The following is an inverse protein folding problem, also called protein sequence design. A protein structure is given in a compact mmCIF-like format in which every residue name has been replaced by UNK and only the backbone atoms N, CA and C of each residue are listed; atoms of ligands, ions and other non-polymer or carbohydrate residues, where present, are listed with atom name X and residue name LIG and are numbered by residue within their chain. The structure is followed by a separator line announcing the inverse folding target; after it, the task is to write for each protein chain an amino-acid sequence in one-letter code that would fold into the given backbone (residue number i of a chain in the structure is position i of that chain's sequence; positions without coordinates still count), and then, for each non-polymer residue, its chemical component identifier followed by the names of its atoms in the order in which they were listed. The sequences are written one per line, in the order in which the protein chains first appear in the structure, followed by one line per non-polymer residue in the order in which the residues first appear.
data_IF_812917213781
#
_entry.id   IF_812917213781
#
_cell.length_a   1.000
_cell.length_b   1.000
_cell.length_c   1.000
_cell.angle_alpha   90.00
_cell.angle_beta   90.00
_cell.angle_gamma   90.00
#
_symmetry.space_group_name_H-M   'P 1'
#
loop_
_entity.id
_entity.type
_entity.pdbx_description
1 polymer ?
#
# COMPACT_ATOMS: atom_id res chain seq x y z
N UNK A 1 45.68 2.76 -53.82
CA UNK A 1 45.51 2.48 -52.91
C UNK A 1 45.06 3.57 -51.49
N UNK A 2 45.61 5.03 -52.17
CA UNK A 2 45.60 5.77 -51.31
C UNK A 2 44.27 6.32 -51.49
N UNK A 3 43.55 6.14 -52.57
CA UNK A 3 42.33 6.57 -52.87
C UNK A 3 41.29 5.72 -51.65
N UNK A 4 41.31 4.18 -51.94
CA UNK A 4 40.95 3.70 -50.87
C UNK A 4 41.00 3.69 -49.59
N UNK A 5 41.86 4.10 -48.78
CA UNK A 5 42.09 4.55 -47.54
C UNK A 5 41.18 5.46 -47.11
N UNK A 6 41.60 6.67 -47.85
CA UNK A 6 40.28 7.66 -47.59
C UNK A 6 39.49 7.41 -47.81
N UNK A 7 38.50 6.27 -48.33
CA UNK A 7 36.97 5.90 -48.54
C UNK A 7 36.46 5.03 -47.52
N UNK A 8 37.54 4.52 -46.67
CA UNK A 8 37.73 3.75 -46.09
C UNK A 8 37.12 4.75 -44.63
N UNK A 9 37.96 5.63 -44.53
CA UNK A 9 38.20 6.35 -43.05
C UNK A 9 36.69 7.36 -42.81
N UNK A 10 36.14 8.06 -43.53
CA UNK A 10 34.77 8.21 -43.23
C UNK A 10 33.64 7.29 -43.24
N UNK A 11 33.24 6.08 -43.65
CA UNK A 11 32.67 5.00 -43.65
C UNK A 11 33.22 4.66 -42.32
N UNK A 12 34.48 4.47 -41.71
CA UNK A 12 34.31 3.92 -40.12
C UNK A 12 33.92 4.81 -39.49
N UNK A 13 33.96 6.15 -39.21
CA UNK A 13 33.76 6.96 -38.84
C UNK A 13 31.92 7.65 -38.60
N UNK A 14 31.54 6.85 -40.04
CA UNK A 14 30.07 6.57 -39.95
C UNK A 14 28.95 5.71 -39.38
N UNK A 15 29.92 4.46 -39.15
CA UNK A 15 29.59 3.49 -38.46
C UNK A 15 29.69 3.80 -36.88
N UNK A 16 31.09 4.23 -36.79
CA UNK A 16 31.32 4.33 -35.04
C UNK A 16 30.03 5.62 -34.99
N UNK A 17 30.05 6.47 -35.44
CA UNK A 17 28.77 7.47 -34.98
C UNK A 17 27.59 6.84 -35.01
N UNK A 18 27.03 5.98 -36.02
CA UNK A 18 26.21 5.76 -35.84
C UNK A 18 25.79 4.47 -34.43
N UNK A 19 27.02 3.66 -34.51
CA UNK A 19 26.93 2.90 -33.30
C UNK A 19 26.77 3.52 -31.88
N UNK A 20 27.60 4.81 -31.58
CA UNK A 20 27.36 5.78 -30.78
C UNK A 20 26.12 6.11 -30.35
N UNK A 21 25.51 6.62 -31.42
CA UNK A 21 24.36 7.38 -31.39
C UNK A 21 22.68 6.25 -31.12
N UNK A 22 23.31 4.93 -31.27
CA UNK A 22 22.58 3.83 -31.16
C UNK A 22 23.14 3.46 -29.58
N UNK A 23 24.06 3.59 -29.09
CA UNK A 23 23.93 3.31 -27.64
C UNK A 23 23.54 4.35 -27.01
N UNK A 24 23.58 5.36 -27.07
CA UNK A 24 22.88 6.65 -26.36
C UNK A 24 21.98 6.66 -26.51
N UNK A 25 20.76 6.30 -27.56
CA UNK A 25 19.77 5.84 -27.75
C UNK A 25 18.84 4.85 -26.92
N UNK A 26 19.72 3.75 -26.57
CA UNK A 26 19.54 2.86 -25.85
C UNK A 26 19.88 2.99 -24.30
N UNK A 27 20.79 4.14 -23.76
CA UNK A 27 20.96 4.06 -22.67
C UNK A 27 19.94 5.07 -22.23
N UNK A 28 19.23 6.11 -22.91
CA UNK A 28 18.10 6.73 -22.78
C UNK A 28 16.58 6.16 -22.60
N UNK A 29 16.52 5.37 -23.16
CA UNK A 29 15.90 4.41 -23.26
C UNK A 29 15.64 3.90 -21.82
N UNK A 30 16.63 3.33 -21.41
CA UNK A 30 17.39 2.78 -20.19
C UNK A 30 17.02 3.66 -18.69
N UNK A 31 17.59 4.97 -19.19
CA UNK A 31 16.85 5.56 -17.95
C UNK A 31 15.40 6.40 -18.00
N UNK A 32 14.80 5.98 -19.23
CA UNK A 32 13.44 6.83 -18.86
C UNK A 32 12.78 5.12 -18.45
N UNK A 33 12.87 4.55 -18.80
CA UNK A 33 12.41 2.81 -18.16
C UNK A 33 12.60 2.73 -16.82
N UNK A 34 13.83 3.18 -16.18
CA UNK A 34 14.04 3.30 -14.29
C UNK A 34 13.34 4.72 -13.79
N UNK A 35 13.55 5.43 -14.27
CA UNK A 35 12.45 6.67 -14.09
C UNK A 35 11.34 5.97 -13.87
N UNK A 36 10.75 5.68 -14.96
CA UNK A 36 9.52 5.36 -15.13
C UNK A 36 9.27 4.47 -14.30
N UNK A 37 9.93 2.90 -13.86
CA UNK A 37 10.09 2.48 -12.90
C UNK A 37 10.18 3.13 -11.56
N UNK A 38 11.30 4.13 -11.25
CA UNK A 38 11.04 4.91 -9.93
C UNK A 38 9.22 5.30 -9.35
N UNK A 39 9.26 6.07 -10.60
CA UNK A 39 8.06 6.81 -10.54
C UNK A 39 7.19 5.73 -10.07
N UNK A 40 7.00 4.72 -10.33
CA UNK A 40 5.47 3.78 -10.64
C UNK A 40 5.69 3.24 -8.52
N UNK A 41 7.06 2.48 -8.39
CA UNK A 41 7.53 2.16 -7.19
C UNK A 41 6.92 3.46 -6.04
N UNK A 42 7.23 4.67 -6.00
CA UNK A 42 6.97 5.65 -5.19
C UNK A 42 5.74 6.01 -5.51
N UNK A 43 4.87 6.05 -6.40
CA UNK A 43 3.15 6.04 -6.35
C UNK A 43 2.58 4.58 -5.87
N UNK A 44 2.76 3.62 -5.77
CA UNK A 44 2.82 2.67 -5.00
C UNK A 44 2.94 2.33 -3.75
N UNK A 45 4.12 2.86 -3.28
CA UNK A 45 4.70 2.92 -1.74
C UNK A 45 3.79 4.18 -1.13
N UNK A 46 3.33 5.25 -1.95
CA UNK A 46 2.47 6.17 -0.95
C UNK A 46 1.25 5.75 -1.13
N UNK A 47 0.61 5.11 -1.99
CA UNK A 47 -0.55 4.28 -2.26
C UNK A 47 -0.93 3.04 -0.64
N UNK A 48 0.12 2.55 -0.55
CA UNK A 48 0.26 1.70 -0.05
C UNK A 48 0.27 2.45 1.68
N UNK A 49 1.01 3.13 2.09
CA UNK A 49 1.19 4.03 3.06
C UNK A 49 -0.49 4.67 3.53
N UNK A 50 -0.72 5.62 2.44
CA UNK A 50 -2.65 5.71 3.22
C UNK A 50 -3.47 4.82 3.28
N UNK A 51 -3.22 3.19 2.51
CA UNK A 51 -3.76 2.26 3.11
C UNK A 51 -3.54 1.64 4.38
N UNK A 52 -2.30 1.85 4.73
CA UNK A 52 -2.05 1.65 6.16
C UNK A 52 -2.51 2.65 7.01
N UNK A 53 -2.39 3.54 7.09
CA UNK A 53 -3.22 5.28 7.55
C UNK A 53 -4.85 4.64 7.54
N UNK A 54 -5.64 4.19 6.61
CA UNK A 54 -6.70 4.12 6.66
C UNK A 54 -7.34 3.01 7.60
N UNK A 55 -6.70 1.99 7.44
CA UNK A 55 -6.43 0.97 8.22
C UNK A 55 -6.39 1.48 9.55
N UNK A 56 -5.29 2.06 9.75
CA UNK A 56 -5.00 2.34 11.32
C UNK A 56 -6.16 2.71 11.80
N UNK A 57 -6.67 4.20 11.33
CA UNK A 57 -7.95 4.93 11.61
C UNK A 57 -9.15 4.25 11.91
N UNK A 58 -9.33 3.08 10.74
CA UNK A 58 -10.28 2.13 10.73
C UNK A 58 -10.47 0.93 12.27
N UNK A 59 -9.03 0.70 12.45
CA UNK A 59 -8.57 0.26 13.47
C UNK A 59 -9.67 1.11 14.63
N UNK A 60 -8.70 2.20 14.51
CA UNK A 60 -9.10 3.09 16.18
C UNK A 60 -11.18 3.09 16.07
N UNK A 61 -11.37 3.46 14.97
CA UNK A 61 -12.39 3.74 15.38
C UNK A 61 -13.71 2.63 15.23
N UNK A 62 -13.60 1.86 15.10
CA UNK A 62 -13.80 0.16 15.45
C UNK A 62 -13.72 -0.22 16.83
N UNK A 63 -12.39 0.15 17.19
CA UNK A 63 -12.37 0.17 18.98
C UNK A 63 -13.44 0.88 19.91
N UNK A 64 -13.14 2.11 19.22
CA UNK A 64 -13.92 3.01 20.24
C UNK A 64 -15.37 2.71 19.48
N UNK A 65 -15.90 2.34 18.95
CA UNK A 65 -17.47 1.75 18.88
C UNK A 65 -17.55 0.36 19.61
N UNK A 66 -16.73 -0.63 19.99
CA UNK A 66 -16.66 -1.70 20.53
C UNK A 66 -17.26 -0.97 22.34
N UNK A 67 -15.77 -0.25 22.73
CA UNK A 67 -15.73 0.62 24.15
C UNK A 67 -17.56 1.14 24.05
N UNK A 68 -17.63 2.08 23.11
CA UNK A 68 -18.79 2.38 23.08
C UNK A 68 -20.27 1.26 23.19
N UNK A 69 -20.27 0.29 22.31
CA UNK A 69 -21.39 -0.86 22.69
C UNK A 69 -21.14 -1.80 24.09
N UNK A 70 -19.92 -1.77 24.42
CA UNK A 70 -20.01 -2.12 25.88
C UNK A 70 -20.37 -1.34 27.34
N UNK A 71 -20.04 -0.39 26.81
CA UNK A 71 -21.01 0.57 27.96
C UNK A 71 -21.85 0.63 27.97
N UNK A 72 -22.79 1.07 26.72
CA UNK A 72 -24.20 0.69 26.09
C UNK A 72 -24.95 -0.48 26.90
N UNK A 73 -24.09 -1.78 26.93
CA UNK A 73 -24.29 -3.16 27.28
C UNK A 73 -24.57 -2.79 28.83
N UNK A 74 -23.24 -2.48 29.38
CA UNK A 74 -22.92 -2.59 31.09
C UNK A 74 -24.38 -1.49 31.82
N UNK A 75 -24.45 -0.08 30.89
CA UNK A 75 -25.78 0.39 31.44
C UNK A 75 -26.68 0.16 31.04
N UNK A 76 -27.27 -0.24 30.04
CA UNK A 76 -28.35 -1.46 30.19
C UNK A 76 -28.70 -2.91 30.94
N UNK A 77 -27.96 -3.55 31.23
CA UNK A 77 -27.45 -4.56 32.25
C UNK A 77 -28.45 -3.66 33.73
N UNK A 78 -27.73 -2.49 33.96
CA UNK A 78 -27.84 -2.52 35.20
C UNK A 78 -29.25 -1.67 35.12
N UNK A 79 -30.45 -0.86 33.82
CA UNK A 79 -31.63 -0.56 34.12
C UNK A 79 -32.12 -1.76 34.11
N UNK A 80 -31.35 -3.14 33.42
CA UNK A 80 -32.05 -4.28 33.47
C UNK A 80 -32.50 -4.69 35.00
N UNK A 81 -31.20 -4.58 35.65
CA UNK A 81 -31.20 -5.20 36.69
C UNK A 81 -32.27 -4.42 37.94
N UNK A 82 -32.23 -2.95 37.81
CA UNK A 82 -33.33 -2.07 38.30
C UNK A 82 -35.14 -2.58 37.43
N UNK A 83 -35.17 -3.30 36.37
CA UNK A 83 -36.74 -3.63 36.23
C UNK A 83 -36.55 -2.27 34.92
N UNK A 84 -36.00 -1.52 34.40
CA UNK A 84 -36.55 -0.14 33.79
C UNK A 84 -36.11 -0.80 32.14
N UNK A 85 -35.61 -2.02 31.88
CA UNK A 85 -35.06 -2.63 31.31
C UNK A 85 -35.84 -3.94 30.24
N UNK A 86 -36.02 -4.25 29.40
CA UNK A 86 -36.31 -5.79 28.83
C UNK A 86 -35.12 -6.74 28.39
N UNK A 87 -35.63 -7.90 29.08
CA UNK A 87 -34.47 -8.79 28.42
C UNK A 87 -34.21 -8.73 26.83
N UNK A 88 -35.31 -8.14 25.58
CA UNK A 88 -34.93 -8.24 24.52
C UNK A 88 -34.40 -7.13 23.99
N UNK A 89 -34.25 -5.77 24.96
CA UNK A 89 -33.09 -5.07 24.74
C UNK A 89 -31.81 -5.31 25.25
N UNK A 90 -31.83 -5.91 26.58
CA UNK A 90 -30.33 -6.61 26.54
C UNK A 90 -29.53 -7.49 25.57
N UNK A 91 -30.98 -8.20 25.48
CA UNK A 91 -30.49 -9.60 24.28
C UNK A 91 -30.34 -8.33 22.68
N UNK A 92 -30.68 -7.76 22.29
CA UNK A 92 -30.29 -6.67 21.18
C UNK A 92 -28.68 -5.82 21.51
N UNK A 93 -28.48 -5.75 22.82
CA UNK A 93 -26.69 -4.73 22.75
C UNK A 93 -26.24 -5.98 22.94
N UNK A 94 -26.47 -7.58 23.19
CA UNK A 94 -25.30 -8.07 23.62
C UNK A 94 -25.06 -8.26 21.63
N UNK A 95 -25.79 -8.53 20.70
CA UNK A 95 -26.05 -8.74 19.52
C UNK A 95 -24.98 -7.83 18.93
N UNK A 96 -25.35 -6.20 19.15
CA UNK A 96 -25.00 -5.44 18.87
C UNK A 96 -23.11 -5.13 19.30
N UNK A 97 -23.44 -5.60 20.43
CA UNK A 97 -21.36 -5.86 20.82
C UNK A 97 -20.84 -6.93 20.36
N UNK A 98 -21.61 -8.25 20.34
CA UNK A 98 -20.62 -9.01 19.21
C UNK A 98 -20.69 -8.24 17.48
N UNK A 99 -21.55 -7.91 17.07
CA UNK A 99 -21.43 -7.45 15.75
C UNK A 99 -19.94 -6.70 15.37
N UNK A 100 -19.94 -5.71 16.79
CA UNK A 100 -18.82 -4.56 16.81
C UNK A 100 -17.48 -5.44 17.40
N UNK A 101 -17.70 -6.24 18.21
CA UNK A 101 -16.36 -7.43 18.11
C UNK A 101 -16.06 -7.78 16.68
N UNK A 102 -16.80 -8.34 16.35
CA UNK A 102 -16.14 -8.97 14.94
C UNK A 102 -15.73 -7.62 13.68
N UNK A 103 -16.46 -6.60 13.83
CA UNK A 103 -16.26 -5.06 13.33
C UNK A 103 -14.35 -5.08 13.23
N UNK A 104 -14.43 -5.36 14.70
CA UNK A 104 -13.32 -4.90 15.33
C UNK A 104 -11.91 -5.76 14.93
N UNK A 105 -12.14 -7.27 14.69
CA UNK A 105 -11.52 -7.88 14.76
C UNK A 105 -11.27 -8.11 12.93
N UNK A 106 -11.90 -7.71 12.16
CA UNK A 106 -11.88 -6.95 10.62
C UNK A 106 -11.08 -6.41 10.58
N UNK A 107 -10.84 -4.80 11.44
CA UNK A 107 -10.71 -3.99 11.17
C UNK A 107 -8.93 -4.57 11.45
N UNK A 108 -8.73 -5.17 12.25
CA UNK A 108 -7.39 -5.45 12.82
C UNK A 108 -7.07 -6.44 12.09
N UNK A 109 -7.39 -7.15 10.80
CA UNK A 109 -6.86 -8.27 10.31
C UNK A 109 -6.15 -6.91 9.29
N UNK A 110 -7.25 -5.97 8.44
CA UNK A 110 -7.16 -5.34 7.56
C UNK A 110 -5.99 -4.39 7.79
N UNK A 111 -5.64 -4.18 9.12
CA UNK A 111 -4.38 -3.19 9.28
C UNK A 111 -3.19 -4.09 9.00
N UNK A 112 -3.16 -5.29 9.69
CA UNK A 112 -2.23 -5.92 9.28
C UNK A 112 -1.65 -6.53 7.94
N UNK A 113 -2.82 -6.87 7.23
CA UNK A 113 -2.31 -7.02 5.96
C UNK A 113 -1.52 -5.36 5.48
N UNK A 114 -2.34 -4.78 5.44
CA UNK A 114 -2.19 -3.24 4.84
C UNK A 114 -0.51 -2.96 5.46
N UNK A 115 -0.55 -3.28 6.34
CA UNK A 115 1.03 -3.27 7.01
C UNK A 115 2.28 -4.35 5.92
N UNK A 116 1.81 -5.62 6.06
CA UNK A 116 2.35 -6.70 5.55
C UNK A 116 2.11 -6.14 3.66
N UNK A 117 1.72 -5.96 2.90
CA UNK A 117 1.49 -5.16 1.88
C UNK A 117 2.60 -4.09 1.27
N UNK A 118 2.37 -3.00 2.52
CA UNK A 118 3.85 -1.83 2.62
C UNK A 118 4.78 -2.72 2.68
N UNK A 119 5.27 -3.53 3.96
CA UNK A 119 6.61 -4.26 3.86
C UNK A 119 7.10 -5.12 3.17
N UNK A 120 6.06 -5.65 1.88
CA UNK A 120 6.55 -6.28 0.81
C UNK A 120 7.06 -5.35 -0.11
N UNK A 121 6.10 -4.28 -0.06
CA UNK A 121 6.47 -3.18 -1.19
C UNK A 121 8.18 -2.38 -1.10
N UNK A 122 7.70 -1.93 0.57
CA UNK A 122 9.72 -1.27 0.83
C UNK A 122 10.71 -2.57 0.98
N UNK A 123 10.48 -3.75 1.12
CA UNK A 123 11.29 -4.89 1.25
C UNK A 123 11.73 -4.98 -0.22
N UNK A 124 11.01 -5.19 -1.36
CA UNK A 124 11.07 -4.91 -2.85
C UNK A 124 11.99 -3.62 -3.09
N UNK A 125 11.81 -3.25 -2.58
CA UNK A 125 12.98 -1.71 -2.83
C UNK A 125 14.18 -1.93 -2.50
N UNK A 126 14.30 -2.17 -1.11
CA UNK A 126 15.23 -2.86 -0.54
C UNK A 126 16.24 -3.48 -1.12
N UNK A 127 15.83 -4.84 -1.99
CA UNK A 127 16.31 -5.92 -2.53
C UNK A 127 16.60 -5.41 -3.95
N UNK A 128 15.82 -3.76 -4.42
CA UNK A 128 16.77 -3.83 -5.93
C UNK A 128 17.43 -2.28 -5.69
N UNK A 129 17.95 -1.82 -4.40
CA UNK A 129 18.88 -1.13 -4.00
C UNK A 129 20.15 -1.97 -3.58
N UNK A 130 19.79 -3.05 -3.28
CA UNK A 130 21.01 -4.08 -2.88
C UNK A 130 21.74 -4.63 -4.19
#
# INVERSE_FOLDING_TARGET
MIFGLEVRIPIFASRTSAAVAFAKADLDAADLALQKKRGDLSLDVRQKSRQVREADLGGDVAHLELQLAQEGLRVLQAQFDQGRATLKDLESAHLDENDKWLAYLDANYARQQAQLELLQVTGGVSKILQ
#
